data_IF_089243659059
#
_entry.id   IF_089243659059
#
_cell.length_a   1.000
_cell.length_b   1.000
_cell.length_c   1.000
_cell.angle_alpha   90.00
_cell.angle_beta   90.00
_cell.angle_gamma   90.00
#
_symmetry.space_group_name_H-M   'P 1'
#
loop_
_entity.id
_entity.type
_entity.pdbx_description
1 polymer ?
#
# COMPACT_ATOMS: atom_id res chain seq x y z
N UNK A 1 -28.69 -6.60 -23.50
CA UNK A 1 -28.53 -5.15 -23.37
C UNK A 1 -30.23 -4.78 -23.45
N UNK A 2 -30.71 -4.18 -22.50
CA UNK A 2 -31.64 -3.45 -22.61
C UNK A 2 -31.87 -2.35 -22.95
N UNK A 3 -32.43 -1.80 -24.62
CA UNK A 3 -32.08 -0.47 -25.12
C UNK A 3 -33.26 0.20 -24.14
N UNK A 4 -32.71 0.78 -23.74
CA UNK A 4 -33.49 2.76 -23.50
C UNK A 4 -33.87 3.06 -24.76
N UNK A 5 -35.17 3.78 -24.83
CA UNK A 5 -35.27 4.95 -25.75
C UNK A 5 -34.41 6.01 -25.59
N UNK A 6 -33.61 6.50 -26.46
CA UNK A 6 -33.20 8.03 -26.31
C UNK A 6 -33.67 8.84 -25.63
N UNK A 7 -35.11 9.37 -25.66
CA UNK A 7 -35.96 9.83 -24.65
C UNK A 7 -35.66 9.65 -23.75
N UNK A 8 -36.20 8.42 -23.02
CA UNK A 8 -36.05 7.67 -21.46
C UNK A 8 -34.67 8.22 -21.04
N UNK A 9 -33.58 7.96 -21.72
CA UNK A 9 -32.28 8.40 -21.68
C UNK A 9 -31.69 9.58 -21.15
N UNK A 10 -32.96 10.74 -22.11
CA UNK A 10 -32.33 12.07 -21.65
C UNK A 10 -33.27 12.85 -20.33
N UNK A 11 -34.48 12.13 -20.36
CA UNK A 11 -35.17 12.72 -19.01
C UNK A 11 -34.06 11.69 -17.99
N UNK A 12 -33.29 10.73 -17.91
CA UNK A 12 -32.35 10.61 -16.75
C UNK A 12 -31.22 11.38 -16.62
N UNK A 13 -30.63 11.64 -18.12
CA UNK A 13 -29.63 13.00 -17.60
C UNK A 13 -29.88 14.10 -17.48
N UNK A 14 -31.26 14.48 -17.52
CA UNK A 14 -31.68 15.86 -16.99
C UNK A 14 -32.08 15.78 -16.09
N UNK A 15 -32.27 14.96 -14.87
CA UNK A 15 -32.74 14.54 -14.04
C UNK A 15 -31.56 14.22 -12.83
N UNK A 16 -30.48 14.09 -13.28
CA UNK A 16 -29.05 13.80 -12.99
C UNK A 16 -28.06 15.04 -12.67
N UNK A 17 -28.39 15.84 -13.87
CA UNK A 17 -28.04 17.28 -13.72
C UNK A 17 -28.42 18.03 -12.45
N UNK A 18 -29.79 18.16 -12.78
CA UNK A 18 -30.90 18.75 -11.39
C UNK A 18 -30.28 18.25 -10.15
N UNK A 19 -29.51 17.12 -9.93
CA UNK A 19 -29.23 16.88 -8.80
C UNK A 19 -30.05 15.88 -8.17
N UNK A 20 -30.70 15.16 -9.18
CA UNK A 20 -32.21 14.17 -8.32
C UNK A 20 -31.10 13.02 -7.88
N UNK A 21 -31.56 12.26 -6.77
CA UNK A 21 -31.19 11.46 -6.05
C UNK A 21 -31.57 10.04 -7.50
N UNK A 22 -30.66 8.99 -7.93
CA UNK A 22 -30.89 7.91 -8.55
C UNK A 22 -31.71 6.81 -7.69
N UNK A 23 -32.52 7.31 -6.60
CA UNK A 23 -34.01 6.36 -5.99
C UNK A 23 -34.74 7.31 -6.44
N UNK A 24 -34.88 8.29 -6.65
CA UNK A 24 -36.24 9.54 -6.89
C UNK A 24 -36.16 9.30 -8.51
N UNK A 25 -35.24 9.01 -9.08
CA UNK A 25 -35.39 8.82 -10.41
C UNK A 25 -36.12 7.43 -10.79
N UNK A 26 -35.56 6.25 -10.20
CA UNK A 26 -36.13 4.94 -10.03
C UNK A 26 -37.26 5.18 -10.10
N UNK A 27 -38.01 5.76 -8.66
CA UNK A 27 -39.25 5.46 -8.27
C UNK A 27 -40.60 6.45 -9.22
N UNK A 28 -39.43 7.51 -10.20
CA UNK A 28 -40.45 7.69 -11.05
C UNK A 28 -40.76 7.54 -12.62
N UNK A 29 -39.61 7.06 -12.78
CA UNK A 29 -38.95 6.14 -14.33
C UNK A 29 -39.60 4.49 -14.08
N UNK A 30 -39.39 3.77 -13.08
CA UNK A 30 -39.77 2.17 -12.67
C UNK A 30 -38.61 2.10 -13.51
N UNK A 31 -37.13 2.51 -13.64
CA UNK A 31 -36.24 1.69 -13.43
C UNK A 31 -35.25 1.61 -12.52
N UNK A 32 -34.29 0.24 -12.60
CA UNK A 32 -33.59 0.37 -11.77
C UNK A 32 -32.71 0.99 -11.10
N UNK A 33 -32.42 1.37 -9.89
CA UNK A 33 -31.30 2.30 -9.46
C UNK A 33 -29.72 2.13 -10.39
N UNK A 34 -29.97 0.70 -10.27
CA UNK A 34 -28.43 0.23 -11.13
C UNK A 34 -27.96 0.61 -12.69
N UNK A 35 -29.00 0.62 -13.08
CA UNK A 35 -29.28 1.18 -14.38
C UNK A 35 -28.91 2.85 -14.53
N UNK A 36 -29.87 3.33 -13.75
CA UNK A 36 -29.04 4.74 -13.53
C UNK A 36 -28.05 5.22 -13.30
N UNK A 37 -27.77 4.48 -12.45
CA UNK A 37 -25.71 4.84 -11.83
C UNK A 37 -24.73 4.20 -13.03
N UNK A 38 -25.36 3.52 -13.37
CA UNK A 38 -24.49 2.99 -15.01
C UNK A 38 -24.76 3.84 -15.96
N UNK A 39 -25.65 4.69 -16.18
CA UNK A 39 -26.00 5.49 -16.92
C UNK A 39 -25.27 6.86 -16.87
N UNK A 40 -25.56 7.31 -15.65
CA UNK A 40 -24.47 8.47 -14.63
C UNK A 40 -23.45 8.21 -14.94
N UNK A 41 -22.21 7.13 -14.62
CA UNK A 41 -21.38 6.75 -14.61
C UNK A 41 -20.65 6.30 -15.91
N UNK A 42 -21.04 6.37 -17.02
CA UNK A 42 -20.68 6.46 -18.28
C UNK A 42 -21.00 7.88 -18.88
N UNK A 43 -22.00 9.06 -18.94
CA UNK A 43 -22.15 9.96 -19.32
C UNK A 43 -20.92 10.94 -18.98
N UNK A 44 -21.24 10.84 -17.43
CA UNK A 44 -20.46 11.66 -16.35
C UNK A 44 -18.64 11.11 -16.17
N UNK A 45 -18.12 10.62 -17.11
CA UNK A 45 -16.99 9.27 -16.79
C UNK A 45 -15.65 10.45 -16.40
N UNK A 46 -16.03 11.93 -15.97
CA UNK A 46 -15.10 12.71 -16.17
C UNK A 46 -15.63 13.17 -14.57
N UNK A 47 -16.64 12.70 -13.84
CA UNK A 47 -16.45 12.85 -12.60
C UNK A 47 -15.22 12.66 -12.05
N UNK A 48 -14.56 13.05 -11.63
CA UNK A 48 -13.36 12.22 -10.59
C UNK A 48 -13.68 11.52 -9.42
N UNK A 49 -13.39 10.64 -9.19
CA UNK A 49 -13.80 10.21 -7.74
C UNK A 49 -12.78 10.38 -7.19
N UNK A 50 -13.74 10.58 -5.77
CA UNK A 50 -12.92 11.03 -4.60
C UNK A 50 -11.71 10.21 -4.45
N UNK A 51 -10.20 10.53 -4.89
CA UNK A 51 -9.36 9.22 -4.61
C UNK A 51 -10.09 9.44 -2.87
N UNK A 52 -10.43 8.37 -2.46
CA UNK A 52 -10.05 8.10 -1.24
C UNK A 52 -8.98 8.05 -0.69
N UNK A 53 -8.83 9.20 0.53
CA UNK A 53 -7.50 9.47 1.23
C UNK A 53 -6.86 8.48 1.81
N UNK A 54 -6.50 7.31 2.04
CA UNK A 54 -6.44 6.49 2.95
C UNK A 54 -4.94 6.98 3.18
N UNK A 55 -4.67 8.09 4.48
CA UNK A 55 -3.49 8.07 5.02
C UNK A 55 -2.99 7.30 5.91
N UNK A 56 -1.78 6.69 4.69
CA UNK A 56 -0.87 5.83 5.04
C UNK A 56 0.21 5.94 6.77
N UNK A 57 -0.44 4.88 7.34
CA UNK A 57 0.14 4.98 8.92
C UNK A 57 1.83 5.09 9.46
N UNK A 58 2.17 5.40 7.66
CA UNK A 58 4.06 5.46 7.77
C UNK A 58 4.09 6.87 7.27
N UNK A 59 4.31 7.86 7.16
CA UNK A 59 5.04 8.97 6.57
C UNK A 59 6.33 8.37 5.62
N UNK A 60 6.89 8.87 4.76
CA UNK A 60 8.06 8.59 3.73
C UNK A 60 8.90 8.85 4.32
N UNK A 61 9.27 10.02 5.61
CA UNK A 61 10.24 10.01 6.81
C UNK A 61 10.79 9.13 6.65
N UNK A 62 9.36 8.39 7.55
CA UNK A 62 9.91 7.04 8.67
C UNK A 62 10.58 5.65 7.59
N UNK A 63 9.91 4.95 6.39
CA UNK A 63 10.21 5.00 5.40
C UNK A 63 11.77 4.93 4.96
N UNK A 64 12.47 6.10 4.59
CA UNK A 64 13.06 6.22 4.65
C UNK A 64 14.29 6.36 5.82
N UNK A 65 13.76 6.24 7.26
CA UNK A 65 14.76 6.10 8.32
C UNK A 65 14.98 4.40 8.31
N UNK A 66 13.38 3.63 8.28
CA UNK A 66 14.05 2.21 7.74
C UNK A 66 14.68 1.75 7.18
N UNK A 67 14.91 2.25 6.11
CA UNK A 67 16.19 1.65 4.97
C UNK A 67 17.52 2.11 5.26
N UNK A 68 17.51 3.38 5.99
CA UNK A 68 19.13 3.59 6.87
C UNK A 68 18.81 2.85 7.64
N UNK A 69 18.48 2.58 8.71
CA UNK A 69 18.45 1.62 9.84
C UNK A 69 19.03 0.18 9.17
N UNK A 70 18.08 -0.51 8.51
CA UNK A 70 18.57 -1.66 7.72
C UNK A 70 20.01 -1.55 6.93
N UNK A 71 20.75 -0.16 5.98
CA UNK A 71 21.47 -0.26 5.58
C UNK A 71 22.80 -0.46 6.27
N UNK A 72 22.69 0.39 7.60
CA UNK A 72 23.58 0.75 9.02
C UNK A 72 23.72 -0.54 9.65
N UNK A 73 23.29 -1.90 9.51
CA UNK A 73 23.07 -2.88 10.03
C UNK A 73 22.75 -2.53 11.60
N UNK A 74 21.73 -1.39 11.71
CA UNK A 74 21.18 -1.39 12.66
C UNK A 74 20.12 -1.71 13.22
N UNK A 75 18.98 -2.57 12.37
CA UNK A 75 18.21 -3.51 12.63
C UNK A 75 18.42 -4.67 11.04
N UNK A 76 18.18 -5.97 11.36
CA UNK A 76 18.27 -7.31 10.55
C UNK A 76 16.83 -7.36 9.81
N UNK A 77 15.97 -7.13 10.75
CA UNK A 77 14.31 -7.35 10.21
C UNK A 77 13.53 -6.64 10.29
N UNK A 78 12.50 -6.73 10.01
CA UNK A 78 11.23 -5.92 9.92
C UNK A 78 10.43 -5.63 11.37
N UNK A 79 10.76 -6.57 11.91
CA UNK A 79 10.53 -6.53 13.52
C UNK A 79 11.42 -5.49 14.30
N UNK A 80 12.81 -5.82 14.29
CA UNK A 80 13.15 -4.54 14.89
C UNK A 80 13.55 -3.26 14.58
N UNK A 81 12.96 -2.83 12.93
CA UNK A 81 12.39 -1.90 12.47
C UNK A 81 11.77 -1.09 13.11
N UNK A 82 10.24 -1.92 13.21
CA UNK A 82 8.84 -1.69 13.55
C UNK A 82 9.17 -1.00 15.46
N UNK A 83 10.29 -1.83 16.10
CA UNK A 83 10.29 -1.47 17.37
C UNK A 83 11.15 -0.19 17.32
N UNK A 84 12.05 0.23 16.65
CA UNK A 84 12.08 1.33 16.55
C UNK A 84 11.45 2.48 15.98
N UNK A 85 11.02 2.41 15.30
CA UNK A 85 9.64 3.49 14.79
C UNK A 85 8.72 3.61 15.72
N UNK A 86 7.92 2.68 16.23
CA UNK A 86 7.12 2.78 17.44
C UNK A 86 7.56 3.58 18.61
N UNK A 87 8.58 3.62 18.99
CA UNK A 87 9.40 4.65 19.84
C UNK A 87 9.23 5.69 19.07
N UNK A 88 9.71 6.21 18.05
CA UNK A 88 10.01 7.44 17.05
C UNK A 88 8.46 7.76 16.92
N UNK A 89 7.39 7.46 16.45
CA UNK A 89 6.00 7.98 16.35
C UNK A 89 5.49 7.71 17.58
N UNK A 90 5.40 7.36 18.75
CA UNK A 90 4.69 7.00 19.88
C UNK A 90 3.29 6.28 19.57
N UNK A 91 3.57 5.41 18.39
CA UNK A 91 2.58 4.91 17.99
C UNK A 91 2.34 3.22 17.47
N UNK A 92 1.79 2.66 17.90
CA UNK A 92 1.90 1.00 17.76
C UNK A 92 1.82 0.69 16.42
N UNK A 93 2.82 0.08 15.85
CA UNK A 93 3.01 -0.36 14.40
C UNK A 93 3.02 -1.72 14.20
N UNK A 94 2.45 -2.38 13.61
CA UNK A 94 1.97 -3.87 12.71
C UNK A 94 4.10 -4.15 12.05
N UNK A 95 3.99 -4.81 12.34
CA UNK A 95 5.41 -5.39 11.04
C UNK A 95 5.52 -5.44 9.85
N UNK A 96 4.06 -6.51 9.45
CA UNK A 96 3.52 -6.30 7.76
C UNK A 96 3.53 -4.81 7.47
N UNK A 97 3.35 -3.88 8.00
CA UNK A 97 2.83 -2.30 7.29
C UNK A 97 4.28 -2.10 6.79
N UNK A 98 5.64 -2.09 7.96
CA UNK A 98 6.81 -1.85 7.45
C UNK A 98 7.30 -2.26 6.49
N UNK A 99 6.95 -4.01 6.32
CA UNK A 99 7.64 -4.94 5.40
C UNK A 99 6.76 -4.49 3.97
N UNK A 100 5.64 -4.24 4.03
CA UNK A 100 4.70 -3.33 2.51
C UNK A 100 5.04 -2.43 2.03
N UNK A 101 5.69 -1.34 2.80
CA UNK A 101 6.45 -0.32 2.45
C UNK A 101 7.74 -0.34 2.00
N UNK A 102 8.31 -1.10 2.89
CA UNK A 102 9.44 -2.01 1.85
C UNK A 102 9.64 -2.37 0.77
N UNK A 103 8.52 -3.23 0.60
CA UNK A 103 9.09 -3.63 -0.63
C UNK A 103 8.15 -3.30 -1.82
N UNK A 104 7.52 -1.68 -1.71
CA UNK A 104 7.10 -1.03 -2.32
C UNK A 104 8.43 -0.31 -2.98
N UNK A 105 9.26 0.02 -1.49
CA UNK A 105 10.83 0.97 -2.04
C UNK A 105 11.73 -0.19 -3.31
N UNK A 106 11.41 -1.33 -3.12
CA UNK A 106 12.18 -2.51 -3.74
C UNK A 106 13.14 -3.19 -3.18
N UNK A 107 13.11 -3.24 -1.23
CA UNK A 107 13.60 -4.07 -0.84
C UNK A 107 12.98 -5.26 -0.57
N UNK A 108 13.59 -6.56 -0.81
CA UNK A 108 13.12 -7.86 -0.78
C UNK A 108 14.01 -8.88 0.99
N UNK A 109 13.54 -8.91 1.15
CA UNK A 109 13.42 -10.26 2.21
C UNK A 109 14.42 -11.23 1.68
N UNK A 110 15.83 -11.46 2.01
CA UNK A 110 16.71 -12.39 2.12
C UNK A 110 17.01 -13.07 2.67
N UNK A 111 16.54 -14.69 2.77
CA UNK A 111 16.97 -15.71 3.26
C UNK A 111 18.49 -15.93 3.30
N UNK A 112 19.41 -15.67 4.64
CA UNK A 112 20.50 -15.61 5.12
C UNK A 112 20.90 -16.96 4.81
N UNK A 113 22.08 -17.58 3.62
CA UNK A 113 22.44 -18.75 3.60
C UNK A 113 23.64 -19.02 5.05
N UNK A 114 22.95 -20.26 5.59
CA UNK A 114 23.76 -20.61 6.41
C UNK A 114 25.33 -20.86 6.03
N UNK A 115 26.05 -20.03 6.81
CA UNK A 115 27.70 -20.42 6.32
C UNK A 115 28.09 -21.45 7.77
N UNK A 116 28.78 -22.11 7.53
CA UNK A 116 29.11 -23.29 8.68
C UNK A 116 30.01 -22.46 9.95
N UNK A 117 29.31 -22.73 11.02
CA UNK A 117 29.85 -21.95 12.06
C UNK A 117 31.45 -22.31 12.16
N UNK A 118 32.18 -21.26 12.48
CA UNK A 118 33.76 -21.39 12.50
C UNK A 118 34.15 -21.88 14.18
N UNK A 119 34.65 -22.84 13.96
CA UNK A 119 34.76 -23.19 15.35
C UNK A 119 35.56 -21.89 15.86
N UNK A 120 35.98 -21.90 17.47
CA UNK A 120 36.75 -20.78 17.76
C UNK A 120 38.44 -21.31 17.22
N UNK A 121 38.57 -22.49 16.99
CA UNK A 121 40.12 -23.45 16.47
C UNK A 121 40.61 -22.44 15.39
N UNK A 122 39.28 -22.72 14.59
CA UNK A 122 39.45 -22.52 12.93
C UNK A 122 39.56 -20.86 12.68
N UNK A 123 38.69 -19.68 13.85
CA UNK A 123 38.74 -18.68 13.65
C UNK A 123 40.67 -18.25 14.60
N UNK A 124 41.03 -18.71 15.43
CA UNK A 124 42.17 -18.77 15.71
C UNK A 124 43.42 -19.00 14.52
N UNK A 125 43.60 -20.19 13.93
CA UNK A 125 44.42 -20.19 12.99
C UNK A 125 44.60 -19.42 11.96
N UNK A 126 43.32 -18.79 11.65
CA UNK A 126 42.88 -18.21 10.66
C UNK A 126 43.65 -16.63 11.15
N UNK A 127 43.88 -15.85 12.01
CA UNK A 127 44.08 -14.93 13.06
C UNK A 127 46.07 -15.35 12.89
N UNK A 128 46.35 -16.63 13.54
CA UNK A 128 47.80 -16.93 13.53
C UNK A 128 48.44 -17.22 12.35
N UNK A 129 47.97 -17.55 11.15
CA UNK A 129 47.84 -17.58 9.51
C UNK A 129 48.23 -15.70 9.06
N UNK A 130 47.33 -14.90 9.36
CA UNK A 130 47.20 -14.02 9.30
C UNK A 130 48.33 -13.07 9.74
N UNK A 131 49.11 -13.14 10.89
CA UNK A 131 49.71 -12.82 11.43
C UNK A 131 51.41 -13.11 11.17
N UNK A 132 51.14 -14.86 10.52
CA UNK A 132 52.77 -15.28 9.99
C UNK A 132 53.00 -14.64 8.74
N UNK A 133 52.30 -14.32 7.89
CA UNK A 133 52.83 -13.94 7.08
C UNK A 133 52.48 -12.20 6.53
N UNK A 134 52.82 -11.50 7.87
CA UNK A 134 52.50 -9.80 7.72
C UNK A 134 54.07 -9.53 7.88
#
# INVERSE_FOLDING_TARGET
MWSLSSTQKNTILTRLDSGCSAHTIASTTGLNVSTISIIHAKEHSDLQKSSGDCLSKLFPANVRHSIHLISTHRAENAVQVTKSLTNIINQSLHPNTVCQHLNKTGMKAVVKQKCPILSTRHCKAWLDFGYAHK
#
